data_IF_540780367299
#
_entry.id   IF_540780367299
#
_cell.length_a   1.000
_cell.length_b   1.000
_cell.length_c   1.000
_cell.angle_alpha   90.00
_cell.angle_beta   90.00
_cell.angle_gamma   90.00
#
_symmetry.space_group_name_H-M   'P 1'
#
loop_
_entity.id
_entity.type
_entity.pdbx_description
1 polymer ?
#
# COMPACT_ATOMS: atom_id res chain seq x y z
N UNK A 1 15.57 -19.72 7.31
CA UNK A 1 14.93 -18.18 6.92
C UNK A 1 14.28 -18.54 8.52
N UNK A 2 13.16 -17.64 8.99
CA UNK A 2 12.01 -17.32 9.70
C UNK A 2 11.25 -17.54 8.91
N UNK A 3 10.02 -18.26 9.87
CA UNK A 3 8.59 -18.50 8.60
C UNK A 3 7.87 -16.93 8.65
N UNK A 4 6.88 -16.42 7.79
CA UNK A 4 6.51 -15.37 7.90
C UNK A 4 5.23 -14.89 9.30
N UNK A 5 5.07 -16.07 9.47
CA UNK A 5 4.21 -15.95 11.26
C UNK A 5 5.18 -15.46 12.15
N UNK A 6 6.42 -16.20 12.39
CA UNK A 6 7.53 -15.85 13.14
C UNK A 6 7.52 -14.29 13.03
N UNK A 7 7.72 -14.03 11.51
CA UNK A 7 8.50 -12.04 11.42
C UNK A 7 7.20 -11.38 11.52
N UNK A 8 6.39 -11.89 11.79
CA UNK A 8 5.07 -10.89 11.85
C UNK A 8 4.87 -10.73 13.46
N UNK A 9 5.20 -11.96 14.37
CA UNK A 9 5.03 -12.06 15.75
C UNK A 9 6.36 -10.94 16.09
N UNK A 10 7.43 -11.18 15.50
CA UNK A 10 8.54 -10.31 16.17
C UNK A 10 8.47 -9.02 16.05
N UNK A 11 7.45 -8.85 14.75
CA UNK A 11 7.40 -7.13 14.14
C UNK A 11 5.87 -6.82 15.61
N UNK A 12 5.11 -7.33 15.80
CA UNK A 12 4.56 -6.94 16.62
C UNK A 12 4.87 -6.69 18.00
N UNK A 13 5.46 -7.38 18.24
CA UNK A 13 6.32 -7.66 19.77
C UNK A 13 7.17 -5.97 19.52
N UNK A 14 8.03 -6.07 18.42
CA UNK A 14 8.70 -4.36 18.12
C UNK A 14 8.31 -3.24 18.17
N UNK A 15 6.41 -2.97 17.50
CA UNK A 15 5.88 -2.12 17.57
C UNK A 15 4.98 -1.76 18.41
N UNK A 16 4.92 -3.07 19.82
CA UNK A 16 3.88 -3.10 20.74
C UNK A 16 2.78 -2.97 20.33
N UNK A 17 2.54 -3.21 19.22
CA UNK A 17 0.90 -3.12 18.63
C UNK A 17 0.51 -4.52 17.52
N UNK A 18 -0.90 -5.31 17.10
CA UNK A 18 -1.12 -6.13 16.23
C UNK A 18 -1.81 -5.23 15.20
N UNK A 19 -1.99 -3.73 15.11
CA UNK A 19 -2.35 -3.02 14.31
C UNK A 19 -2.07 -3.10 12.82
N UNK A 20 -2.50 -3.19 11.68
CA UNK A 20 -2.37 -3.47 10.73
C UNK A 20 -2.71 -1.97 9.92
N UNK A 21 -2.08 -1.31 8.52
CA UNK A 21 -3.02 0.17 8.06
C UNK A 21 -3.01 -0.55 7.07
N UNK A 22 -4.44 -0.12 6.55
CA UNK A 22 -4.69 -0.38 5.30
C UNK A 22 -4.22 0.78 4.36
N UNK A 23 -3.96 0.36 2.76
CA UNK A 23 -3.64 1.20 2.13
C UNK A 23 -4.54 1.01 0.49
N UNK A 24 -6.00 1.95 0.84
CA UNK A 24 -6.87 1.98 -0.10
C UNK A 24 -7.02 3.18 -0.63
N UNK A 25 -5.97 3.94 -1.52
CA UNK A 25 -6.15 5.37 -2.15
C UNK A 25 -7.66 5.25 -2.95
N UNK A 26 -8.61 6.17 -2.64
CA UNK A 26 -9.20 6.97 -3.47
C UNK A 26 -9.16 8.35 -3.98
N UNK A 27 -9.50 8.49 -5.50
CA UNK A 27 -8.91 10.06 -6.36
C UNK A 27 -9.74 10.57 -5.40
N UNK A 28 -11.01 10.60 -5.34
CA UNK A 28 -11.92 11.79 -4.00
C UNK A 28 -11.40 11.92 -2.93
N UNK A 29 -10.66 10.87 -2.21
CA UNK A 29 -10.13 11.53 -0.90
C UNK A 29 -8.63 11.82 -0.73
N UNK A 30 -8.45 12.00 -1.96
CA UNK A 30 -6.61 12.29 -1.66
C UNK A 30 -6.55 13.40 -1.20
N UNK A 31 -5.87 14.09 -0.25
CA UNK A 31 -5.22 15.66 -0.33
C UNK A 31 -5.09 15.99 -1.50
N UNK A 32 -5.85 17.41 -1.31
CA UNK A 32 -5.39 18.70 -2.94
C UNK A 32 -3.99 18.50 -3.03
N UNK A 33 -2.95 18.59 -2.28
CA UNK A 33 -1.67 18.95 -2.74
C UNK A 33 -1.38 17.39 -3.82
N UNK A 34 -1.88 16.74 -3.68
CA UNK A 34 -1.47 15.21 -4.52
C UNK A 34 -2.39 14.79 -5.21
N UNK A 35 -3.68 15.80 -5.21
CA UNK A 35 -4.92 15.26 -6.43
C UNK A 35 -4.43 15.50 -7.88
N UNK A 36 -4.69 15.19 -9.12
CA UNK A 36 -4.44 15.62 -10.02
C UNK A 36 -5.47 16.78 -10.15
N UNK A 37 -4.85 17.96 -10.97
CA UNK A 37 -5.47 19.48 -10.95
C UNK A 37 -6.73 19.78 -12.30
N UNK A 38 -6.89 18.59 -13.31
CA UNK A 38 -7.18 18.22 -14.31
C UNK A 38 -8.70 17.30 -13.91
N UNK A 39 -10.16 18.36 -14.20
CA UNK A 39 -11.39 17.13 -14.10
C UNK A 39 -11.48 16.00 -14.76
N UNK A 40 -10.69 15.35 -15.31
CA UNK A 40 -10.55 14.20 -15.95
C UNK A 40 -9.11 13.17 -16.19
N UNK A 41 -8.49 13.32 -14.76
CA UNK A 41 -6.80 12.72 -15.39
C UNK A 41 -6.37 11.36 -15.93
N UNK A 42 -5.74 11.72 -17.16
CA UNK A 42 -5.49 10.44 -17.18
C UNK A 42 -4.66 9.05 -16.45
N UNK A 43 -5.09 8.21 -16.49
CA UNK A 43 -4.67 6.80 -15.75
C UNK A 43 -2.78 6.88 -15.38
N UNK A 44 -2.19 7.32 -15.85
CA UNK A 44 -0.88 7.63 -15.27
C UNK A 44 -1.05 8.65 -13.97
N UNK A 45 -1.41 9.81 -14.22
CA UNK A 45 -1.75 10.62 -13.32
C UNK A 45 -2.11 10.30 -11.86
N UNK A 46 -3.51 9.38 -12.43
CA UNK A 46 -4.06 8.97 -10.81
C UNK A 46 -3.22 7.50 -10.01
N UNK A 47 -2.13 7.05 -11.08
CA UNK A 47 -1.72 5.80 -10.57
C UNK A 47 -0.62 6.66 -9.73
N UNK A 48 -0.16 7.95 -10.52
CA UNK A 48 1.32 8.51 -9.45
C UNK A 48 0.94 9.03 -8.03
N UNK A 49 -0.31 9.87 -8.23
CA UNK A 49 -0.91 10.79 -7.34
C UNK A 49 -1.18 9.46 -6.10
N UNK A 50 -1.94 8.07 -6.59
CA UNK A 50 -1.91 6.73 -5.17
C UNK A 50 -0.38 6.28 -4.89
N UNK A 51 0.50 6.75 -5.69
CA UNK A 51 2.27 5.98 -5.23
C UNK A 51 2.34 7.40 -3.82
N UNK A 52 2.41 8.42 -4.53
CA UNK A 52 2.76 9.36 -3.72
C UNK A 52 1.82 9.42 -2.20
N UNK A 53 0.57 9.19 -2.31
CA UNK A 53 -0.29 9.21 -1.01
C UNK A 53 0.17 7.76 -0.24
N UNK A 54 -0.07 6.63 -0.98
CA UNK A 54 0.68 5.39 -0.51
C UNK A 54 2.45 5.76 0.45
N UNK A 55 3.09 6.65 -0.12
CA UNK A 55 4.31 6.04 0.24
C UNK A 55 4.44 7.27 1.39
N UNK A 56 3.47 8.02 1.37
CA UNK A 56 3.01 9.25 2.83
C UNK A 56 2.40 8.35 4.22
N UNK A 57 1.76 7.79 3.33
CA UNK A 57 0.74 6.83 4.50
C UNK A 57 2.38 5.87 5.57
N UNK A 58 2.84 5.31 4.65
CA UNK A 58 4.13 4.40 5.14
C UNK A 58 4.84 4.95 5.56
N UNK A 59 5.34 6.09 5.36
CA UNK A 59 6.10 7.20 5.94
C UNK A 59 5.78 7.13 7.51
N UNK A 60 4.61 7.64 7.79
CA UNK A 60 4.16 8.38 8.82
C UNK A 60 4.33 6.87 9.53
N UNK A 61 3.44 5.53 9.17
CA UNK A 61 3.14 4.49 10.01
C UNK A 61 4.56 3.48 10.04
N UNK A 62 5.67 3.40 9.20
CA UNK A 62 6.36 2.33 9.43
C UNK A 62 7.13 1.98 10.68
N UNK A 63 7.21 2.99 11.65
CA UNK A 63 7.87 3.16 13.07
C UNK A 63 6.27 2.46 13.87
N UNK A 64 5.67 2.63 13.93
CA UNK A 64 4.51 2.34 14.50
C UNK A 64 3.76 0.87 14.30
N UNK A 65 3.27 0.56 13.48
CA UNK A 65 2.74 -0.64 12.95
C UNK A 65 4.07 -2.04 12.52
N UNK A 66 3.81 -2.93 12.64
CA UNK A 66 4.08 -4.37 11.93
C UNK A 66 4.30 -4.68 10.48
N UNK A 67 2.77 -3.70 10.21
CA UNK A 67 2.65 -4.28 8.33
C UNK A 67 1.68 -3.11 7.75
N UNK A 68 1.43 -3.21 6.61
CA UNK A 68 0.45 -2.72 5.72
C UNK A 68 0.20 -3.66 4.99
N UNK A 69 -1.26 -3.25 4.42
CA UNK A 69 -2.02 -3.96 3.74
C UNK A 69 -3.04 -3.30 2.39
N UNK A 70 -1.55 -2.92 1.62
CA UNK A 70 -2.43 -2.57 0.22
C UNK A 70 -3.95 -3.40 -0.37
N UNK A 71 -4.85 -2.48 -0.88
CA UNK A 71 -5.86 -3.25 -1.21
C UNK A 71 -5.88 -2.79 -2.84
N UNK A 72 -5.61 -4.16 -3.72
CA UNK A 72 -5.18 -4.24 -5.00
C UNK A 72 -6.24 -3.93 -5.98
N UNK A 73 -7.40 -3.85 -5.32
CA UNK A 73 -8.86 -3.25 -6.43
C UNK A 73 -8.80 -2.17 -6.99
N UNK A 74 -7.93 -1.61 -5.61
CA UNK A 74 -8.14 0.50 -6.41
C UNK A 74 -6.61 0.77 -6.92
N UNK A 75 -5.67 -0.32 -7.01
CA UNK A 75 -4.80 0.18 -8.29
C UNK A 75 -5.00 -0.96 -9.80
N UNK A 76 -5.86 -1.88 -9.45
CA UNK A 76 -6.05 -2.19 -10.32
C UNK A 76 -7.06 -1.89 -11.55
N UNK A 77 -8.07 -1.39 -10.94
CA UNK A 77 -9.33 -0.23 -12.06
C UNK A 77 -8.31 0.46 -12.27
N UNK A 78 -7.30 1.00 -12.16
CA UNK A 78 -6.13 2.16 -13.21
C UNK A 78 -6.00 1.80 -14.35
N UNK A 79 -5.74 0.27 -14.25
CA UNK A 79 -5.11 -0.82 -15.51
C UNK A 79 -3.73 -0.71 -15.40
N UNK A 80 -2.63 -1.03 -16.34
CA UNK A 80 -1.32 -1.55 -16.20
C UNK A 80 -0.60 -0.50 -15.65
N UNK A 81 -0.92 1.05 -15.31
CA UNK A 81 -0.33 2.07 -14.73
C UNK A 81 0.11 1.54 -13.50
N UNK A 82 -1.44 1.46 -12.59
CA UNK A 82 -2.06 1.18 -11.17
C UNK A 82 -1.48 -0.14 -11.18
N UNK A 83 -1.52 -1.27 -11.42
CA UNK A 83 -0.71 -2.76 -11.22
C UNK A 83 1.25 -2.03 -10.92
N UNK A 84 1.34 -1.52 -11.96
CA UNK A 84 2.63 -0.81 -11.42
C UNK A 84 3.30 0.08 -10.22
N UNK A 85 2.12 1.31 -9.95
CA UNK A 85 2.74 1.64 -8.83
C UNK A 85 2.31 0.55 -7.53
N UNK A 86 1.47 -0.19 -7.57
CA UNK A 86 0.53 -1.36 -6.33
C UNK A 86 2.39 -2.20 -6.18
N UNK A 87 2.72 -2.60 -7.33
CA UNK A 87 4.25 -3.36 -6.77
C UNK A 87 5.22 -2.21 -5.92
N UNK A 88 5.41 -0.69 -6.76
CA UNK A 88 6.09 0.30 -5.94
C UNK A 88 6.40 0.49 -4.81
N UNK A 89 4.77 0.24 -3.99
CA UNK A 89 3.90 0.81 -2.99
C UNK A 89 4.29 -0.82 -1.87
N UNK A 90 4.89 -1.92 -2.43
CA UNK A 90 4.72 -3.21 -1.78
C UNK A 90 6.42 -3.15 -1.39
N UNK A 91 7.44 -2.85 -2.42
CA UNK A 91 8.69 -2.45 -2.43
C UNK A 91 8.69 -1.38 -1.55
N UNK A 92 8.31 -0.26 -1.59
CA UNK A 92 9.02 0.92 -0.50
C UNK A 92 8.04 0.68 1.09
N UNK A 93 7.51 -0.11 1.12
CA UNK A 93 6.80 -0.62 2.36
C UNK A 93 7.84 -1.79 2.70
N UNK A 94 8.35 -2.42 2.16
CA UNK A 94 9.41 -3.37 2.25
C UNK A 94 10.67 -3.14 3.07
N UNK A 95 11.01 -2.07 2.16
CA UNK A 95 12.13 -1.20 2.33
C UNK A 95 12.30 -0.32 3.44
N UNK A 96 11.10 -0.14 4.35
CA UNK A 96 10.69 0.65 5.13
C UNK A 96 10.47 -0.42 6.65
N UNK A 97 11.11 -1.50 6.20
CA UNK A 97 10.56 -2.27 7.47
C UNK A 97 9.68 -3.28 7.71
N UNK A 98 8.53 -2.70 6.78
CA UNK A 98 7.19 -3.08 7.16
C UNK A 98 6.74 -4.60 6.67
N UNK A 99 6.32 -5.55 6.99
CA UNK A 99 5.37 -6.62 6.80
C UNK A 99 4.25 -6.46 5.55
N UNK A 100 4.01 -6.92 4.55
CA UNK A 100 3.20 -6.43 3.88
C UNK A 100 2.42 -7.77 2.98
N UNK A 101 0.47 -7.37 3.89
CA UNK A 101 -0.33 -8.21 3.24
C UNK A 101 -0.66 -8.21 2.32
N UNK A 102 -0.79 -8.73 1.11
CA UNK A 102 -1.79 -7.97 -0.24
C UNK A 102 -3.01 -8.79 -0.19
N UNK A 103 -4.10 -7.69 0.06
CA UNK A 103 -5.57 -7.73 -0.28
C UNK A 103 -5.84 -8.11 -1.53
N UNK A 104 -5.90 -8.68 -2.16
CA UNK A 104 -6.06 -9.13 -3.05
C UNK A 104 -7.52 -10.22 -3.51
N UNK A 105 -7.49 -10.59 -2.91
CA UNK A 105 -9.05 -11.93 -2.34
C UNK A 105 -8.51 -13.25 -3.51
N UNK A 106 -7.69 -13.51 -3.96
CA UNK A 106 -7.63 -14.39 -4.88
C UNK A 106 -8.19 -15.82 -4.38
N UNK A 107 -8.85 -16.59 -5.50
CA UNK A 107 -8.89 -17.24 -5.48
C UNK A 107 -9.59 -18.25 -6.62
N UNK A 108 -8.50 -19.55 -7.25
CA UNK A 108 -8.18 -19.71 -8.77
C UNK A 108 -8.18 -21.43 -8.66
N UNK A 109 -8.05 -22.42 -9.72
CA UNK A 109 -8.09 -23.52 -9.47
C UNK A 109 -6.55 -24.14 -9.12
N UNK A 110 -5.53 -23.41 -8.95
CA UNK A 110 -4.35 -23.93 -8.72
C UNK A 110 -3.64 -23.82 -9.41
#
# INVERSE_FOLDING_TARGET
MAQFGDRLVQAVRRTNTPTLVGIDPRLANLPDPIRPSVSAPAAEQIAEAYLAFSKGIIDVVASLVPAVKPQSAFFEQIGPCGVRVLGEVVQYAQQKGLLVIMDAKRNDIG
#
